data_IF_513130439076
#
_entry.id   IF_513130439076
#
_cell.length_a   1.000
_cell.length_b   1.000
_cell.length_c   1.000
_cell.angle_alpha   90.00
_cell.angle_beta   90.00
_cell.angle_gamma   90.00
#
_symmetry.space_group_name_H-M   'P 1'
#
loop_
_entity.id
_entity.type
_entity.pdbx_description
1 polymer ?
#
# COMPACT_ATOMS: atom_id res chain seq x y z
N UNK A 1 -4.40 -12.94 7.09
CA UNK A 1 -5.40 -14.29 6.69
C UNK A 1 -5.55 -14.82 5.17
N UNK A 2 -5.54 -15.91 5.43
CA UNK A 2 -5.06 -16.64 3.66
C UNK A 2 -6.63 -16.33 3.31
N UNK A 3 -6.80 -15.51 1.72
CA UNK A 3 -7.92 -15.43 1.06
C UNK A 3 -7.99 -16.00 -0.36
N UNK A 4 -8.68 -15.74 -0.93
CA UNK A 4 -9.52 -16.48 -2.22
C UNK A 4 -9.70 -15.21 -3.00
N UNK A 5 -9.01 -13.37 -2.99
CA UNK A 5 -8.46 -13.31 -3.90
C UNK A 5 -7.73 -13.04 -4.54
N UNK A 6 -7.22 -12.95 -5.65
CA UNK A 6 -5.79 -13.01 -6.49
C UNK A 6 -5.58 -11.34 -7.69
N UNK A 7 -4.69 -10.89 -6.34
CA UNK A 7 -3.98 -9.71 -7.46
C UNK A 7 -4.08 -9.84 -8.94
N UNK A 8 -3.93 -9.09 -10.05
CA UNK A 8 -3.15 -9.24 -11.05
C UNK A 8 -1.97 -8.78 -10.88
N UNK A 9 -1.07 -9.05 -11.80
CA UNK A 9 0.17 -9.22 -11.63
C UNK A 9 0.64 -8.57 -13.16
N UNK A 10 0.42 -6.88 -13.77
CA UNK A 10 1.39 -6.38 -14.55
C UNK A 10 2.33 -6.49 -14.65
N UNK A 11 3.33 -6.01 -15.70
CA UNK A 11 3.05 -5.41 -17.31
C UNK A 11 4.60 -6.42 -18.05
N UNK A 12 5.18 -5.89 -18.95
CA UNK A 12 6.25 -6.33 -20.11
C UNK A 12 7.13 -5.58 -19.73
N UNK A 13 8.44 -5.92 -19.70
CA UNK A 13 9.66 -4.81 -19.89
C UNK A 13 9.42 -3.91 -20.97
N UNK A 14 8.60 -3.50 -21.83
CA UNK A 14 8.45 -2.61 -22.76
C UNK A 14 7.36 -1.39 -22.15
N UNK A 15 6.79 -1.32 -21.08
CA UNK A 15 5.97 -0.25 -20.59
C UNK A 15 6.92 0.31 -19.80
N UNK A 16 8.45 0.69 -19.96
CA UNK A 16 9.00 1.14 -18.83
C UNK A 16 9.13 2.51 -18.65
N UNK A 17 9.47 3.31 -20.06
CA UNK A 17 9.64 5.03 -20.24
C UNK A 17 8.84 5.14 -19.36
N UNK A 18 7.43 4.87 -18.71
CA UNK A 18 6.25 6.22 -18.00
C UNK A 18 6.90 5.97 -16.60
N UNK A 19 7.37 4.84 -16.25
CA UNK A 19 8.05 4.44 -15.00
C UNK A 19 9.41 5.63 -14.64
N UNK A 20 10.11 5.69 -15.47
CA UNK A 20 11.36 6.28 -15.00
C UNK A 20 10.97 8.26 -15.64
N UNK A 21 10.40 8.34 -16.62
CA UNK A 21 10.18 9.47 -17.11
C UNK A 21 8.58 9.71 -16.92
N UNK A 22 8.43 10.01 -15.43
CA UNK A 22 7.17 10.72 -14.69
C UNK A 22 6.83 12.51 -14.74
N UNK A 23 5.97 12.66 -14.93
CA UNK A 23 5.92 14.27 -14.15
C UNK A 23 5.94 14.14 -12.52
N UNK A 24 6.76 15.44 -12.06
CA UNK A 24 7.29 15.68 -10.83
C UNK A 24 6.08 16.47 -10.05
N UNK A 25 5.14 15.67 -9.62
CA UNK A 25 3.96 15.92 -8.74
C UNK A 25 4.15 16.18 -7.31
N UNK A 26 3.49 17.41 -6.42
CA UNK A 26 3.37 17.07 -5.30
C UNK A 26 2.43 16.55 -4.55
N UNK A 27 2.98 16.01 -3.34
CA UNK A 27 1.36 15.79 -2.10
C UNK A 27 0.75 16.25 -2.47
N UNK A 28 -0.52 15.31 -2.04
CA UNK A 28 -1.79 16.97 -1.69
C UNK A 28 -1.30 17.02 -0.28
N UNK A 29 -2.44 18.53 0.37
CA UNK A 29 -2.11 18.44 1.42
C UNK A 29 -2.95 17.69 2.31
N UNK A 30 -2.50 17.27 3.66
CA UNK A 30 -2.56 16.65 4.64
C UNK A 30 -4.09 17.42 5.16
N UNK A 31 -5.20 16.46 5.20
CA UNK A 31 -6.27 16.98 5.50
C UNK A 31 -6.59 16.91 6.95
N UNK A 32 -7.07 17.75 7.52
CA UNK A 32 -7.29 18.33 9.19
C UNK A 32 -7.86 16.72 9.66
N UNK A 33 -7.93 16.94 10.92
CA UNK A 33 -8.18 15.58 11.50
C UNK A 33 -7.74 14.21 11.41
N UNK A 34 -6.51 13.96 10.08
CA UNK A 34 -6.29 12.92 9.56
C UNK A 34 -5.23 12.29 10.22
N UNK A 35 -5.13 11.69 11.68
CA UNK A 35 -4.71 11.22 12.51
C UNK A 35 -4.40 9.53 12.16
N UNK A 36 -3.49 8.98 11.54
CA UNK A 36 -3.30 7.73 10.83
C UNK A 36 -1.56 6.99 12.14
N UNK A 37 -2.53 6.05 12.41
CA UNK A 37 -1.91 4.88 13.05
C UNK A 37 -1.48 3.64 12.31
N UNK A 38 -0.20 3.56 12.46
CA UNK A 38 0.34 2.16 12.08
C UNK A 38 -0.04 1.43 12.40
N UNK A 39 -0.79 -0.15 12.41
CA UNK A 39 -1.17 -1.44 13.05
C UNK A 39 0.01 -1.51 13.66
N UNK A 40 1.31 -1.91 13.01
CA UNK A 40 2.27 -2.98 13.77
C UNK A 40 3.07 -1.86 15.02
N UNK A 41 2.53 -0.54 15.36
CA UNK A 41 2.61 0.46 16.03
C UNK A 41 1.82 0.65 17.10
N UNK A 42 0.45 0.82 16.70
CA UNK A 42 -0.74 0.99 17.48
C UNK A 42 -1.41 0.38 17.26
N UNK A 43 -1.58 -1.07 18.00
CA UNK A 43 -2.58 -2.26 17.29
C UNK A 43 -3.73 -1.80 17.49
N UNK A 44 -4.88 -2.54 16.74
CA UNK A 44 -6.01 -2.58 16.84
C UNK A 44 -6.52 -3.37 17.78
N UNK A 45 -5.67 -4.48 18.38
CA UNK A 45 -5.86 -5.59 19.47
C UNK A 45 -7.19 -6.56 18.86
N UNK A 46 -8.43 -5.65 19.90
CA UNK A 46 -9.55 -6.95 19.63
C UNK A 46 -10.09 -6.27 18.77
N UNK A 47 -10.00 -4.95 17.74
CA UNK A 47 -10.92 -4.26 16.81
C UNK A 47 -10.52 -4.95 15.81
N UNK A 48 -9.03 -5.60 15.56
CA UNK A 48 -8.19 -6.13 14.01
C UNK A 48 -9.32 -7.07 13.36
N UNK A 49 -9.83 -6.39 11.99
CA UNK A 49 -10.62 -7.31 11.30
C UNK A 49 -10.28 -8.74 11.36
N UNK A 50 -11.38 -9.40 11.72
CA UNK A 50 -11.25 -10.95 11.44
C UNK A 50 -11.39 -11.85 10.04
N UNK A 51 -11.77 -11.08 9.07
CA UNK A 51 -11.79 -11.50 7.90
C UNK A 51 -11.57 -10.84 6.69
N UNK A 52 -11.82 -10.99 5.38
CA UNK A 52 -11.34 -10.44 4.36
C UNK A 52 -12.23 -9.16 3.90
N UNK A 53 -11.41 -7.93 3.98
CA UNK A 53 -11.65 -6.80 3.23
C UNK A 53 -12.83 -6.44 2.29
N UNK A 54 -14.29 -6.00 2.54
CA UNK A 54 -14.78 -5.76 1.16
C UNK A 54 -15.18 -4.23 1.11
N UNK A 55 -15.81 -4.00 -0.39
CA UNK A 55 -15.35 -2.67 -0.64
C UNK A 55 -13.83 -2.04 -0.63
N UNK A 56 -13.20 -2.53 -1.52
CA UNK A 56 -12.08 -1.81 -1.70
C UNK A 56 -12.08 -0.74 -2.69
N UNK A 57 -10.93 0.06 -2.24
CA UNK A 57 -10.65 1.01 -3.48
C UNK A 57 -8.92 0.50 -3.51
N UNK A 58 -8.31 0.06 -5.25
CA UNK A 58 -7.04 -0.83 -5.37
C UNK A 58 -6.57 0.89 -5.07
N UNK A 59 -4.93 1.11 -4.41
CA UNK A 59 -3.95 2.62 -4.21
C UNK A 59 -2.94 1.98 -5.53
N UNK A 60 -1.99 1.28 -5.26
CA UNK A 60 -1.14 0.81 -6.20
C UNK A 60 -0.68 -0.39 -6.18
N UNK A 61 -0.02 -1.08 -6.79
CA UNK A 61 1.26 -2.21 -6.31
C UNK A 61 2.60 -2.19 -6.46
N UNK A 62 3.35 -2.28 -5.66
CA UNK A 62 4.87 -2.65 -5.96
C UNK A 62 5.42 -3.64 -5.68
N UNK A 63 6.20 -4.15 -5.91
CA UNK A 63 7.84 -4.98 -5.77
C UNK A 63 9.04 -4.60 -5.35
N UNK A 64 9.71 -5.42 -4.30
CA UNK A 64 10.78 -4.98 -4.17
C UNK A 64 11.68 -6.77 -4.42
N UNK A 65 12.20 -6.39 -5.79
CA UNK A 65 13.39 -7.27 -5.54
C UNK A 65 14.89 -7.83 -5.19
N UNK A 66 14.82 -8.07 -4.05
CA UNK A 66 16.34 -7.81 -3.90
C UNK A 66 17.23 -9.25 -4.67
N UNK A 67 17.03 -10.29 -4.78
CA UNK A 67 17.27 -11.43 -5.65
C UNK A 67 16.14 -12.81 -5.78
N UNK A 68 16.32 -13.64 -6.94
CA UNK A 68 15.78 -14.54 -7.29
C UNK A 68 14.48 -15.30 -6.01
N UNK A 69 15.14 -15.30 -5.18
CA UNK A 69 14.60 -15.82 -3.88
C UNK A 69 14.60 -14.87 -2.99
N UNK A 70 14.34 -13.81 -2.79
CA UNK A 70 14.01 -12.85 -2.20
C UNK A 70 13.37 -11.74 -3.06
N UNK A 71 12.38 -11.77 -2.48
CA UNK A 71 11.70 -10.52 -3.31
C UNK A 71 10.38 -10.32 -2.37
N UNK A 72 9.37 -9.58 -2.71
CA UNK A 72 8.11 -8.94 -2.01
C UNK A 72 7.31 -7.74 -3.12
N UNK A 73 6.24 -8.41 -3.30
CA UNK A 73 4.49 -8.01 -3.82
C UNK A 73 3.93 -7.52 -2.49
N UNK A 74 3.76 -6.54 -2.55
CA UNK A 74 2.65 -5.45 -1.60
C UNK A 74 1.35 -5.08 -2.71
N UNK A 75 0.05 -5.59 -2.89
CA UNK A 75 -1.06 -4.81 -2.92
C UNK A 75 -1.47 -3.92 -2.70
N UNK A 76 -1.97 -2.74 -2.41
CA UNK A 76 -2.57 -1.43 -1.58
C UNK A 76 -4.05 -1.48 -1.76
N UNK A 77 -4.64 -1.71 -0.96
CA UNK A 77 -5.80 -1.02 -0.98
C UNK A 77 -6.67 -0.42 0.11
N UNK A 78 -7.48 0.50 -0.23
CA UNK A 78 -7.97 1.67 0.75
C UNK A 78 -9.60 0.90 1.06
N UNK A 79 -9.25 0.87 2.21
CA UNK A 79 -11.39 0.46 2.41
C UNK A 79 -11.60 1.40 3.58
N UNK A 80 -13.07 1.95 2.96
CA UNK A 80 -13.74 2.74 3.51
C UNK A 80 -14.82 2.13 4.70
N UNK A 81 -14.54 2.21 6.00
CA UNK A 81 -15.40 1.87 7.24
C UNK A 81 -16.10 2.57 7.64
N UNK A 82 -17.20 2.28 8.28
CA UNK A 82 -18.16 3.03 8.73
C UNK A 82 -17.86 4.17 9.73
N UNK A 83 -16.65 3.95 10.57
CA UNK A 83 -15.71 4.72 11.64
C UNK A 83 -14.52 4.78 11.14
N UNK A 84 -13.24 3.80 10.47
CA UNK A 84 -12.13 4.52 10.29
C UNK A 84 -12.25 4.18 8.44
N UNK A 85 -11.14 4.68 8.03
CA UNK A 85 -10.23 3.95 7.11
C UNK A 85 -9.40 3.46 7.20
N UNK A 86 -9.01 1.77 6.37
CA UNK A 86 -8.18 1.37 6.72
C UNK A 86 -7.27 1.15 5.11
N UNK A 87 -5.73 0.88 5.74
CA UNK A 87 -5.01 1.06 4.70
C UNK A 87 -5.04 -0.48 4.77
N UNK A 88 -4.64 -1.66 3.43
CA UNK A 88 -4.74 -2.52 3.78
C UNK A 88 -3.39 -3.74 2.78
N UNK A 89 -2.90 -4.02 3.14
CA UNK A 89 -2.02 -4.77 2.29
C UNK A 89 -2.55 -6.11 1.79
N UNK A 90 -2.65 -6.79 0.30
CA UNK A 90 -2.51 -8.38 -0.19
C UNK A 90 -0.90 -8.61 -0.70
N UNK A 91 -1.04 -9.05 0.13
CA UNK A 91 0.78 -9.79 -0.17
C UNK A 91 0.49 -10.81 -0.07
N UNK A 92 1.47 -11.59 -1.04
CA UNK A 92 1.36 -13.31 -1.34
C UNK A 92 2.46 -13.78 -0.63
N UNK A 93 1.99 -15.02 0.47
CA UNK A 93 2.88 -15.93 1.09
C UNK A 93 3.34 -16.63 0.54
N UNK A 94 4.37 -16.94 -0.01
CA UNK A 94 5.88 -17.56 -0.86
C UNK A 94 6.27 -18.59 -0.04
N UNK A 95 6.51 -18.41 1.02
CA UNK A 95 6.62 -19.53 2.29
C UNK A 95 6.19 -20.63 2.63
N UNK A 96 5.25 -20.60 1.90
CA UNK A 96 4.58 -22.38 1.86
C UNK A 96 3.75 -22.63 0.73
N UNK A 97 4.56 -24.04 0.28
CA UNK A 97 3.53 -24.20 -1.05
C UNK A 97 2.11 -24.85 -1.06
N UNK A 98 1.22 -24.56 -1.89
CA UNK A 98 1.36 -23.76 -2.89
C UNK A 98 1.06 -22.11 -1.89
N UNK A 99 1.57 -21.35 -2.64
CA UNK A 99 1.46 -19.88 -2.48
C UNK A 99 0.35 -19.23 -2.68
N UNK A 100 0.20 -18.63 -1.60
CA UNK A 100 -1.04 -18.03 -0.72
C UNK A 100 -1.44 -16.88 -0.60
N UNK A 101 -2.42 -15.86 -1.09
CA UNK A 101 -2.27 -14.87 -0.68
C UNK A 101 -3.20 -14.47 0.95
N UNK A 102 -2.61 -13.42 1.06
CA UNK A 102 -2.82 -13.35 2.59
C UNK A 102 -3.34 -11.58 2.87
N UNK A 103 -4.70 -11.29 3.50
CA UNK A 103 -4.75 -9.82 4.01
C UNK A 103 -3.90 -9.13 5.27
N UNK A 104 -3.51 -8.01 5.18
CA UNK A 104 -3.24 -7.70 6.76
C UNK A 104 -3.30 -5.71 6.50
N UNK A 105 -4.16 -5.31 7.51
CA UNK A 105 -4.10 -3.98 8.06
C UNK A 105 -2.85 -3.45 7.83
N UNK A 106 -2.58 -2.23 7.28
CA UNK A 106 -1.16 -1.11 7.35
C UNK A 106 -0.88 -0.50 8.09
N UNK A 107 -2.28 0.15 7.91
CA UNK A 107 -2.43 1.80 8.81
C UNK A 107 -4.47 1.85 8.92
N UNK A 108 -4.37 2.54 9.72
CA UNK A 108 -6.03 3.25 10.22
C UNK A 108 -5.74 4.49 10.23
N UNK A 109 -7.15 5.07 10.11
CA UNK A 109 -7.27 6.12 10.83
C UNK A 109 -8.74 6.98 11.01
N UNK A 110 -9.33 7.54 11.71
CA UNK A 110 -10.69 8.18 11.89
C UNK A 110 -11.26 8.34 10.62
N UNK A 111 -13.00 7.60 10.38
CA UNK A 111 -13.58 7.98 9.37
C UNK A 111 -13.36 9.78 9.31
N UNK A 112 -12.82 10.30 8.51
CA UNK A 112 -13.11 11.85 7.76
C UNK A 112 -13.73 12.52 6.70
N UNK A 113 -14.42 13.21 6.21
CA UNK A 113 -14.79 13.46 5.17
C UNK A 113 -12.96 13.56 3.99
N UNK A 114 -13.01 13.40 3.11
CA UNK A 114 -11.44 13.43 2.69
C UNK A 114 -12.13 12.18 1.36
N UNK A 115 -11.22 13.12 0.14
CA UNK A 115 -11.20 11.67 -1.20
C UNK A 115 -10.05 10.71 -0.87
N UNK A 116 -10.57 9.84 -1.46
CA UNK A 116 -9.68 8.62 -1.58
C UNK A 116 -8.20 8.72 -1.61
N UNK A 117 -7.80 9.24 -2.73
CA UNK A 117 -6.47 9.99 -3.57
C UNK A 117 -5.89 10.33 -2.00
N UNK A 118 -5.90 11.56 -1.51
CA UNK A 118 -5.58 12.35 -0.33
C UNK A 118 -5.31 11.17 0.82
N UNK A 119 -6.75 10.60 0.70
CA UNK A 119 -6.56 9.62 2.40
C UNK A 119 -5.74 8.62 1.99
N UNK A 120 -5.74 7.77 0.78
CA UNK A 120 -4.54 6.74 0.30
C UNK A 120 -3.30 7.00 0.09
N UNK A 121 -2.88 7.95 -0.06
CA UNK A 121 -1.48 9.10 -0.36
C UNK A 121 -0.87 9.20 1.11
N UNK A 122 -1.77 9.62 1.84
CA UNK A 122 -0.94 9.85 3.09
C UNK A 122 -1.42 8.45 4.34
N UNK A 123 -2.05 8.21 3.87
CA UNK A 123 -1.77 6.33 4.81
C UNK A 123 -1.15 5.62 4.19
N UNK A 124 -0.50 5.13 2.72
CA UNK A 124 0.36 4.96 2.21
C UNK A 124 2.03 5.57 2.79
N UNK A 125 2.03 7.07 2.84
CA UNK A 125 3.21 7.77 3.00
C UNK A 125 3.53 6.89 4.40
N UNK A 126 2.77 6.90 5.41
CA UNK A 126 3.02 7.14 6.74
C UNK A 126 3.19 5.63 6.55
N UNK A 127 3.17 4.64 6.34
CA UNK A 127 3.39 3.10 6.18
C UNK A 127 4.60 2.96 5.56
N UNK A 128 4.97 3.85 4.48
CA UNK A 128 6.54 3.28 4.28
C UNK A 128 7.49 4.15 5.11
N UNK A 129 7.05 5.05 5.64
CA UNK A 129 8.13 6.09 6.54
C UNK A 129 8.60 5.09 7.86
N UNK A 130 7.48 3.99 8.42
CA UNK A 130 7.67 3.45 9.02
C UNK A 130 8.17 2.16 8.46
N UNK A 131 8.22 1.35 7.74
CA UNK A 131 8.98 0.23 6.83
C UNK A 131 9.89 0.81 6.88
N UNK A 132 10.51 1.83 5.82
CA UNK A 132 12.08 2.33 5.67
C UNK A 132 12.63 2.60 7.09
N UNK A 133 11.94 3.02 7.94
CA UNK A 133 12.86 3.15 9.35
C UNK A 133 12.74 2.02 10.46
N UNK A 134 12.34 1.20 10.18
CA UNK A 134 12.32 0.40 11.19
C UNK A 134 11.93 -1.23 11.02
N UNK A 135 11.53 -1.50 9.56
CA UNK A 135 11.94 -2.74 9.02
C UNK A 135 13.05 -2.51 8.11
N UNK A 136 13.73 -1.78 7.73
CA UNK A 136 15.00 -1.33 6.49
C UNK A 136 14.82 -1.77 5.50
N UNK A 137 13.45 -1.55 4.97
CA UNK A 137 13.10 -1.31 3.59
C UNK A 137 13.49 -0.55 2.82
N UNK A 138 14.26 -1.04 1.44
CA UNK A 138 15.09 0.53 0.36
C UNK A 138 13.44 0.57 -0.24
N UNK A 139 13.84 1.43 -1.21
CA UNK A 139 13.07 2.28 -2.05
C UNK A 139 12.06 0.82 -3.06
N UNK A 140 10.99 0.77 -3.39
CA UNK A 140 10.96 -0.13 -4.05
C UNK A 140 11.80 -0.20 -5.66
N UNK A 141 11.74 -1.62 -5.91
CA UNK A 141 12.14 -1.72 -7.31
C UNK A 141 11.49 -1.68 -8.68
N UNK A 142 9.89 -1.56 -8.15
CA UNK A 142 9.09 -1.68 -9.93
C UNK A 142 7.49 -1.42 -9.39
N UNK A 143 6.82 -0.90 -9.60
CA UNK A 143 5.33 -0.52 -9.51
C UNK A 143 5.05 -1.63 -10.52
N UNK A 144 4.36 -2.76 -9.91
CA UNK A 144 3.33 -3.38 -10.88
C UNK A 144 2.26 -2.83 -11.97
N UNK A 145 1.32 -2.41 -10.55
CA UNK A 145 0.29 -1.51 -11.14
C UNK A 145 -0.37 -0.12 -10.46
N UNK A 146 -1.10 0.27 -11.12
CA UNK A 146 -1.49 1.69 -10.57
C UNK A 146 -3.27 1.67 -10.02
N UNK A 147 -3.85 1.94 -9.30
CA UNK A 147 -5.05 2.22 -9.24
C UNK A 147 -5.59 3.68 -9.31
N UNK A 148 -5.84 4.00 -7.51
CA UNK A 148 -6.07 5.90 -7.32
C UNK A 148 -5.28 6.32 -7.31
N UNK A 149 -3.82 5.76 -7.00
CA UNK A 149 -2.52 6.54 -7.48
C UNK A 149 -1.71 6.36 -8.80
N UNK A 150 -1.62 7.40 -9.54
CA UNK A 150 -0.97 7.27 -10.31
C UNK A 150 0.46 6.93 -10.69
N UNK A 151 1.50 6.77 -11.57
CA UNK A 151 2.88 6.88 -11.17
C UNK A 151 3.63 8.01 -10.99
N UNK A 152 2.91 9.09 -11.32
CA UNK A 152 3.71 10.40 -10.71
C UNK A 152 3.26 10.49 -9.14
N UNK A 153 2.37 9.73 -8.30
CA UNK A 153 1.92 10.40 -7.34
C UNK A 153 2.31 9.19 -6.47
N UNK A 154 2.37 8.09 -6.91
CA UNK A 154 3.17 6.73 -6.30
C UNK A 154 5.22 6.83 -5.75
N UNK A 155 5.55 7.85 -6.85
CA UNK A 155 6.73 8.24 -6.58
C UNK A 155 7.04 9.72 -5.63
N UNK A 156 5.70 10.44 -5.89
CA UNK A 156 5.81 11.85 -5.06
C UNK A 156 5.68 10.93 -3.84
N UNK A 157 4.91 10.14 -3.26
CA UNK A 157 5.57 9.36 -2.12
C UNK A 157 6.45 8.53 -1.85
N UNK A 158 7.08 7.95 -2.52
CA UNK A 158 8.33 7.49 -2.13
C UNK A 158 9.36 8.48 -2.46
N UNK A 159 9.61 9.86 -2.55
CA UNK A 159 10.35 11.17 -2.66
C UNK A 159 10.61 11.61 -1.10
N UNK A 160 9.19 11.53 -0.43
CA UNK A 160 9.25 11.77 0.99
C UNK A 160 9.42 10.57 1.66
N UNK A 161 9.68 9.45 1.77
CA UNK A 161 10.31 8.45 2.29
C UNK A 161 11.72 7.94 2.46
N UNK A 162 12.50 7.87 0.68
CA UNK A 162 13.44 7.56 0.97
C UNK A 162 14.92 8.95 -0.41
#
# INVERSE_FOLDING_TARGET
>A
MKTNHTSFLPMSSEDLPQQRVNEVVGLPSRPDGLDISVELINSLGKQYPKGSPRKLEFVCSVEWAWSPINNRIDNYYLNPKPKHWMLWSNWVNDRVVPWTWHWDVLAYAPRIEADEFTLATHMLLETWKYLAAYEGVDHYHWMNNTGCLSVEDVQAVAREVW
#
